data_IF_598649816921
#
_entry.id   IF_598649816921
#
_cell.length_a   1.000
_cell.length_b   1.000
_cell.length_c   1.000
_cell.angle_alpha   90.00
_cell.angle_beta   90.00
_cell.angle_gamma   90.00
#
_symmetry.space_group_name_H-M   'P 1'
#
loop_
_entity.id
_entity.type
_entity.pdbx_description
1 polymer ?
#
# COMPACT_ATOMS: atom_id res chain seq x y z
N UNK A 1 37.95 2.20 54.47
CA UNK A 1 37.58 3.20 53.53
C UNK A 1 38.11 2.39 51.94
N UNK A 2 36.45 2.20 50.86
CA UNK A 2 36.87 1.91 49.80
C UNK A 2 37.57 2.77 49.20
N UNK A 3 38.30 2.92 48.47
CA UNK A 3 38.76 4.11 47.62
C UNK A 3 37.85 3.93 46.22
N UNK A 4 37.10 4.96 46.20
CA UNK A 4 36.79 5.58 45.04
C UNK A 4 37.35 5.55 43.65
N UNK A 5 37.88 4.81 42.96
CA UNK A 5 38.89 4.79 42.00
C UNK A 5 38.08 5.90 41.09
N UNK A 6 38.52 7.45 40.61
CA UNK A 6 37.96 8.54 39.66
C UNK A 6 38.18 7.73 38.61
N UNK A 7 37.24 8.24 37.71
CA UNK A 7 36.99 8.15 35.96
C UNK A 7 38.19 9.07 35.59
N UNK A 8 38.94 8.56 34.95
CA UNK A 8 40.29 8.79 34.00
C UNK A 8 39.55 10.11 32.80
N UNK A 9 40.06 11.19 32.72
CA UNK A 9 39.90 12.21 31.56
C UNK A 9 40.17 11.62 30.38
N UNK A 10 41.04 10.33 30.03
CA UNK A 10 41.26 9.56 28.54
C UNK A 10 40.14 8.10 28.39
N UNK A 11 39.89 7.79 29.44
CA UNK A 11 39.02 7.09 29.87
C UNK A 11 37.53 7.72 28.57
N UNK A 12 37.38 8.84 29.13
CA UNK A 12 36.13 9.34 28.60
C UNK A 12 36.32 10.10 26.85
N UNK A 13 37.55 10.47 26.62
CA UNK A 13 37.96 10.58 25.64
C UNK A 13 37.79 9.21 24.50
N UNK A 14 38.21 8.29 24.89
CA UNK A 14 37.94 6.78 24.24
C UNK A 14 36.91 6.72 24.34
N UNK A 15 35.48 6.85 24.81
CA UNK A 15 34.56 6.04 25.06
C UNK A 15 33.63 7.20 23.83
N UNK A 16 33.97 8.39 23.57
CA UNK A 16 33.36 9.23 22.72
C UNK A 16 33.99 9.04 21.49
N UNK A 17 35.37 8.68 21.47
CA UNK A 17 35.64 8.26 20.28
C UNK A 17 35.08 7.06 19.85
N UNK A 18 35.34 6.40 20.23
CA UNK A 18 34.49 4.75 19.98
C UNK A 18 33.20 4.54 19.73
N UNK A 19 32.12 5.73 20.13
CA UNK A 19 30.71 5.70 20.25
C UNK A 19 30.55 6.80 18.96
N UNK A 20 31.79 7.33 18.48
CA UNK A 20 31.48 8.36 17.22
C UNK A 20 32.00 7.69 15.80
N UNK A 21 32.86 6.14 16.03
CA UNK A 21 33.33 5.75 15.12
C UNK A 21 31.98 4.34 14.55
N UNK A 22 31.17 3.90 15.72
CA UNK A 22 30.42 3.09 15.71
C UNK A 22 28.84 3.86 15.56
N UNK A 23 29.04 5.22 15.09
CA UNK A 23 28.04 6.64 14.78
C UNK A 23 27.68 6.36 13.24
N UNK A 24 28.89 6.67 13.02
CA UNK A 24 29.48 7.30 11.57
C UNK A 24 29.78 5.75 10.74
N UNK A 25 29.18 4.59 11.28
CA UNK A 25 29.25 3.37 10.22
C UNK A 25 27.77 3.10 10.70
N UNK A 26 27.19 3.28 11.48
CA UNK A 26 25.46 2.56 11.68
C UNK A 26 24.42 3.41 11.26
N UNK A 27 24.48 4.43 11.76
CA UNK A 27 23.82 5.91 10.75
C UNK A 27 23.67 6.15 9.47
N UNK A 28 24.08 5.66 8.67
CA UNK A 28 23.52 5.11 6.93
C UNK A 28 23.24 4.31 7.08
N UNK A 29 23.33 3.01 7.68
CA UNK A 29 22.76 1.73 7.12
C UNK A 29 21.02 2.14 8.06
N UNK A 30 21.16 2.73 9.40
CA UNK A 30 19.80 3.27 9.85
C UNK A 30 18.70 4.25 8.75
N UNK A 31 19.51 5.16 8.56
CA UNK A 31 18.36 5.94 7.60
C UNK A 31 17.76 5.25 6.11
N UNK A 32 18.48 4.52 5.98
CA UNK A 32 17.99 3.90 4.58
C UNK A 32 17.60 2.78 5.06
N UNK A 33 17.11 1.84 6.26
CA UNK A 33 16.18 0.83 6.38
C UNK A 33 15.03 1.47 6.92
N UNK A 34 14.75 2.07 6.90
CA UNK A 34 13.39 3.22 6.90
C UNK A 34 12.42 2.91 5.69
N UNK A 35 13.38 3.83 4.37
CA UNK A 35 12.52 4.03 3.38
C UNK A 35 12.50 2.88 2.41
N UNK A 36 13.82 1.79 2.92
CA UNK A 36 13.39 0.05 1.86
C UNK A 36 11.99 -0.26 2.54
N UNK A 37 11.88 -0.10 4.09
CA UNK A 37 10.79 -0.90 4.76
C UNK A 37 9.68 -0.50 4.38
N UNK A 38 9.29 0.91 3.89
CA UNK A 38 8.05 1.52 3.51
C UNK A 38 7.72 0.98 1.98
N UNK A 39 8.83 1.12 1.51
CA UNK A 39 8.99 0.04 -0.46
C UNK A 39 8.50 -0.87 -0.21
N UNK A 40 8.93 -1.79 0.58
CA UNK A 40 8.72 -3.46 0.68
C UNK A 40 7.07 -3.52 1.30
N UNK A 41 6.53 -2.92 1.87
CA UNK A 41 5.30 -2.63 2.60
C UNK A 41 4.26 -2.12 1.49
N UNK A 42 4.41 -1.08 0.71
CA UNK A 42 3.85 -0.87 -0.79
C UNK A 42 3.35 -1.66 -1.45
N UNK A 43 5.09 -2.72 -1.68
CA UNK A 43 4.80 -3.89 -2.68
C UNK A 43 4.22 -4.89 -2.26
N UNK A 44 4.23 -5.12 -0.88
CA UNK A 44 3.06 -6.35 -0.17
C UNK A 44 1.94 -5.98 -0.58
N UNK A 45 1.55 -4.77 -0.45
CA UNK A 45 0.02 -4.42 -0.44
C UNK A 45 -0.50 -4.34 -1.92
N UNK A 46 0.18 -4.11 -2.72
CA UNK A 46 0.37 -3.63 -4.62
C UNK A 46 -0.03 -5.27 -5.01
N UNK A 47 0.88 -5.45 -4.78
CA UNK A 47 0.86 -7.49 -4.80
C UNK A 47 -0.73 -8.27 -4.62
N UNK A 48 -0.98 -8.08 -3.26
CA UNK A 48 -2.33 -8.56 -2.65
C UNK A 48 -3.46 -7.85 -4.18
N UNK A 49 -3.65 -6.57 -4.11
CA UNK A 49 -4.46 -5.60 -4.44
C UNK A 49 -4.47 -5.81 -5.81
N UNK A 50 -3.37 -6.01 -6.71
CA UNK A 50 -2.99 -6.74 -8.15
C UNK A 50 -4.20 -8.22 -8.15
N UNK A 51 -4.14 -8.94 -6.99
CA UNK A 51 -4.47 -10.05 -6.76
C UNK A 51 -6.09 -10.51 -6.90
N UNK A 52 -6.44 -9.06 -6.10
CA UNK A 52 -8.05 -8.93 -5.78
C UNK A 52 -8.73 -8.59 -7.40
N UNK A 53 -7.69 -7.38 -7.73
CA UNK A 53 -7.80 -6.82 -9.36
C UNK A 53 -8.13 -8.02 -10.70
N UNK A 54 -7.58 -8.87 -10.23
CA UNK A 54 -7.28 -9.90 -11.17
C UNK A 54 -8.48 -10.55 -10.96
N UNK A 55 -8.96 -11.53 -9.94
CA UNK A 55 -10.04 -11.88 -9.40
C UNK A 55 -11.70 -11.25 -9.74
N UNK A 56 -12.19 -10.07 -9.57
CA UNK A 56 -12.23 -9.53 -9.66
C UNK A 56 -13.06 -9.07 -11.45
N UNK A 57 -12.19 -9.04 -12.51
CA UNK A 57 -11.91 -9.21 -13.88
C UNK A 57 -12.28 -10.58 -13.85
N UNK A 58 -12.11 -11.62 -13.29
CA UNK A 58 -12.39 -13.16 -13.93
C UNK A 58 -14.08 -13.35 -13.48
N UNK A 59 -14.25 -12.88 -12.36
CA UNK A 59 -15.77 -12.60 -12.17
C UNK A 59 -16.85 -11.60 -13.52
N UNK A 60 -15.94 -10.44 -13.78
CA UNK A 60 -16.83 -10.26 -14.79
C UNK A 60 -16.96 -10.80 -16.02
N UNK A 61 -15.71 -11.24 -15.94
CA UNK A 61 -15.80 -12.44 -17.43
C UNK A 61 -16.80 -13.66 -16.91
N UNK A 62 -16.82 -14.18 -16.39
CA UNK A 62 -17.59 -15.44 -15.71
C UNK A 62 -19.38 -14.71 -15.59
N UNK A 63 -19.21 -13.50 -15.29
CA UNK A 63 -20.83 -12.78 -15.56
C UNK A 63 -21.13 -12.31 -17.05
N UNK A 64 -20.66 -12.99 -17.80
CA UNK A 64 -20.99 -12.66 -19.11
C UNK A 64 -20.64 -11.51 -19.91
N UNK A 65 -19.85 -10.54 -19.20
CA UNK A 65 -19.20 -9.51 -19.60
C UNK A 65 -20.15 -8.37 -19.31
N UNK A 66 -20.77 -8.19 -18.46
CA UNK A 66 -22.11 -7.53 -18.15
C UNK A 66 -21.35 -5.47 -18.76
N UNK A 67 -21.65 -5.20 -19.62
CA UNK A 67 -21.23 -3.87 -20.28
C UNK A 67 -21.98 -2.70 -19.17
N UNK A 68 -23.45 -2.66 -18.71
CA UNK A 68 -24.29 -1.60 -17.96
C UNK A 68 -24.12 -0.23 -18.25
N UNK A 69 -23.28 -0.01 -19.92
CA UNK A 69 -22.90 1.00 -20.34
C UNK A 69 -24.31 1.93 -20.95
N UNK A 70 -25.15 1.30 -20.79
CA UNK A 70 -26.60 1.41 -21.63
C UNK A 70 -27.94 2.58 -20.68
N UNK A 71 -27.55 2.70 -19.50
CA UNK A 71 -28.15 3.72 -18.66
C UNK A 71 -27.69 5.31 -18.53
N UNK A 72 -28.38 5.93 -17.69
CA UNK A 72 -28.06 7.36 -17.67
C UNK A 72 -26.76 7.59 -16.56
N UNK A 73 -26.35 6.55 -15.75
CA UNK A 73 -25.68 6.61 -14.79
C UNK A 73 -24.62 5.89 -15.34
N UNK A 74 -24.46 5.07 -16.31
CA UNK A 74 -23.35 4.17 -16.95
C UNK A 74 -22.68 3.67 -15.35
N UNK A 75 -23.13 2.11 -15.14
CA UNK A 75 -23.04 1.52 -14.33
C UNK A 75 -22.60 -0.04 -14.18
N UNK A 76 -21.81 -0.76 -14.09
CA UNK A 76 -21.46 -1.88 -14.24
C UNK A 76 -20.58 -2.34 -13.13
N UNK A 77 -21.22 -3.39 -12.05
CA UNK A 77 -21.05 -4.44 -11.21
C UNK A 77 -21.01 -5.54 -11.03
N UNK A 78 -20.03 -5.70 -10.46
CA UNK A 78 -19.59 -7.07 -10.12
C UNK A 78 -19.84 -7.52 -8.52
N UNK A 79 -19.77 -8.90 -8.05
CA UNK A 79 -20.04 -9.18 -6.55
C UNK A 79 -18.50 -9.90 -5.86
N UNK A 80 -17.77 -8.94 -5.70
CA UNK A 80 -16.61 -9.95 -5.14
C UNK A 80 -16.59 -9.95 -3.42
N UNK A 81 -16.76 -11.29 -3.14
CA UNK A 81 -16.72 -11.51 -1.52
C UNK A 81 -18.00 -11.24 -1.02
N UNK A 82 -19.11 -11.08 -1.65
CA UNK A 82 -20.32 -10.37 -1.85
C UNK A 82 -20.34 -8.76 -1.25
N UNK A 83 -19.22 -8.52 -1.71
CA UNK A 83 -19.13 -6.75 -1.60
C UNK A 83 -19.31 -6.31 -3.18
N UNK A 84 -20.16 -5.14 -3.50
CA UNK A 84 -20.62 -4.90 -4.82
C UNK A 84 -18.99 -3.92 -5.26
N UNK A 85 -18.73 -4.39 -6.65
CA UNK A 85 -17.64 -3.45 -6.69
C UNK A 85 -17.88 -3.20 -8.09
N UNK A 86 -17.57 -1.71 -8.23
CA UNK A 86 -18.01 -0.98 -9.77
C UNK A 86 -16.78 -1.37 -10.54
N UNK A 87 -17.24 -2.09 -11.63
CA UNK A 87 -16.25 -2.51 -13.26
C UNK A 87 -16.51 -1.48 -14.10
N UNK A 88 -15.40 -1.12 -14.89
CA UNK A 88 -15.57 -0.76 -16.23
C UNK A 88 -16.32 -1.75 -16.85
N UNK A 89 -17.66 -0.92 -18.06
CA UNK A 89 -18.30 -2.04 -18.60
C UNK A 89 -18.10 -2.37 -20.04
N UNK A 90 -16.48 -1.99 -20.69
CA UNK A 90 -15.88 -2.31 -21.67
C UNK A 90 -14.40 -3.35 -21.36
N UNK A 91 -14.34 -3.39 -20.61
CA UNK A 91 -12.86 -3.45 -19.94
C UNK A 91 -13.13 -4.27 -18.47
N UNK A 92 -14.32 -4.50 -17.82
CA UNK A 92 -13.84 -5.55 -16.79
C UNK A 92 -13.25 -5.53 -15.43
N UNK A 93 -12.09 -3.96 -15.77
CA UNK A 93 -11.27 -3.80 -14.10
C UNK A 93 -12.46 -3.03 -13.38
N UNK A 94 -11.95 -3.39 -12.21
CA UNK A 94 -11.88 -2.40 -10.50
C UNK A 94 -12.20 -1.06 -11.09
N UNK A 95 -13.54 0.07 -10.67
CA UNK A 95 -13.39 1.44 -11.26
C UNK A 95 -13.72 2.12 -9.60
N UNK A 96 -14.24 1.77 -9.13
CA UNK A 96 -14.64 1.92 -7.80
C UNK A 96 -16.03 1.81 -7.36
N UNK A 97 -16.65 2.88 -6.34
CA UNK A 97 -17.79 2.87 -6.15
C UNK A 97 -18.85 2.53 -7.09
N UNK A 98 -19.69 0.91 -6.61
CA UNK A 98 -20.65 0.57 -7.20
C UNK A 98 -21.83 1.51 -7.62
N UNK A 99 -22.31 3.26 -7.00
CA UNK A 99 -23.26 3.20 -6.27
C UNK A 99 -22.85 4.85 -7.24
N UNK A 100 -21.24 5.09 -8.13
CA UNK A 100 -20.81 6.27 -8.89
C UNK A 100 -20.79 5.61 -10.45
N UNK A 101 -20.86 6.36 -11.54
CA UNK A 101 -20.50 6.12 -12.98
C UNK A 101 -19.22 5.48 -12.79
N UNK A 102 -19.44 3.77 -13.30
CA UNK A 102 -18.20 3.04 -13.10
C UNK A 102 -17.04 2.58 -14.58
N UNK A 103 -17.13 4.04 -15.51
CA UNK A 103 -16.34 4.57 -16.53
C UNK A 103 -15.11 4.38 -16.04
N UNK A 104 -14.07 3.98 -16.59
CA UNK A 104 -12.59 4.21 -16.39
C UNK A 104 -12.18 6.13 -16.40
N UNK A 105 -13.26 6.44 -17.28
CA UNK A 105 -12.72 8.55 -17.24
C UNK A 105 -13.34 8.98 -16.69
N UNK A 106 -14.02 8.41 -15.75
CA UNK A 106 -14.71 9.25 -14.00
C UNK A 106 -14.48 8.44 -12.97
N UNK A 107 -13.35 8.16 -12.99
CA UNK A 107 -12.85 7.41 -11.66
C UNK A 107 -12.41 8.63 -11.23
N UNK A 108 -12.84 9.05 -9.48
CA UNK A 108 -12.12 9.74 -8.66
C UNK A 108 -11.33 9.31 -7.28
N UNK A 109 -11.32 10.45 -6.92
CA UNK A 109 -10.02 9.61 -5.32
C UNK A 109 -10.95 9.26 -4.67
N UNK A 110 -12.15 9.49 -4.18
CA UNK A 110 -13.05 9.00 -3.48
C UNK A 110 -13.35 6.92 -4.06
N UNK A 111 -13.51 6.63 -5.34
CA UNK A 111 -13.31 5.22 -5.97
C UNK A 111 -12.41 4.54 -5.96
N UNK A 112 -11.01 4.94 -5.97
CA UNK A 112 -9.46 4.80 -5.45
C UNK A 112 -9.74 4.03 -3.85
N UNK A 113 -10.09 5.01 -2.95
CA UNK A 113 -10.67 5.06 -1.61
C UNK A 113 -11.12 3.56 -1.97
N UNK A 114 -12.28 3.73 -2.20
CA UNK A 114 -13.51 2.69 -1.49
C UNK A 114 -12.79 1.27 -2.46
N UNK A 115 -11.98 1.02 -3.39
CA UNK A 115 -11.39 0.16 -4.23
C UNK A 115 -10.21 -0.83 -3.02
N UNK A 116 -9.84 0.67 -2.64
CA UNK A 116 -8.44 0.25 -1.22
C UNK A 116 -8.58 -0.60 0.12
N UNK A 117 -10.36 0.02 0.43
CA UNK A 117 -11.24 -0.38 1.36
C UNK A 117 -11.76 -2.12 1.60
N UNK A 118 -12.27 -2.03 -0.11
CA UNK A 118 -13.18 -3.10 -0.14
C UNK A 118 -12.31 -4.50 -0.94
N UNK A 119 -11.86 -4.30 -1.49
CA UNK A 119 -10.68 -5.31 -2.60
C UNK A 119 -9.38 -6.11 -1.60
N UNK A 120 -9.09 -5.15 -0.32
CA UNK A 120 -8.19 -5.95 0.58
C UNK A 120 -8.75 -5.90 2.23
#
# INVERSE_FOLDING_TARGET
MQQQGGFTLIELVIVIIILGLLAATALPRFLNVTAEAEDVAVEGIAGGYASAVGLVRAQWEVAGRPDGNGGTAERTVVNYDMVPIGVDGDIGYPSGDPASNTRFTSVTADDCLYLINNLF
#
